data_IF_669683905178
#
_entry.id   IF_669683905178
#
_cell.length_a   1.000
_cell.length_b   1.000
_cell.length_c   1.000
_cell.angle_alpha   90.00
_cell.angle_beta   90.00
_cell.angle_gamma   90.00
#
_symmetry.space_group_name_H-M   'P 1'
#
loop_
_entity.id
_entity.type
_entity.pdbx_description
1 polymer ?
#
# COMPACT_ATOMS: atom_id res chain seq x y z
N UNK A 1 21.47 -30.59 -25.84
CA UNK A 1 20.16 -29.99 -25.52
C UNK A 1 20.42 -28.42 -26.08
N UNK A 2 19.47 -28.01 -26.62
CA UNK A 2 19.99 -26.59 -27.40
C UNK A 2 20.20 -25.80 -26.64
N UNK A 3 21.31 -24.80 -26.18
CA UNK A 3 22.03 -23.96 -25.92
C UNK A 3 21.21 -22.69 -25.79
N UNK A 4 20.39 -22.20 -26.91
CA UNK A 4 19.27 -21.39 -26.80
C UNK A 4 18.68 -21.63 -26.10
N UNK A 5 17.75 -23.01 -25.81
CA UNK A 5 16.63 -22.88 -24.91
C UNK A 5 17.23 -22.60 -23.47
N UNK A 6 18.41 -23.37 -23.08
CA UNK A 6 18.71 -22.96 -21.98
C UNK A 6 18.81 -21.56 -21.64
N UNK A 7 19.76 -20.65 -22.70
CA UNK A 7 19.59 -19.45 -22.42
C UNK A 7 18.54 -18.40 -22.73
N UNK A 8 17.38 -18.89 -23.43
CA UNK A 8 16.35 -18.09 -23.16
C UNK A 8 15.15 -18.76 -21.70
N UNK A 9 15.53 -19.66 -21.35
CA UNK A 9 14.77 -20.33 -19.78
C UNK A 9 15.47 -19.30 -18.86
N UNK A 10 17.17 -19.14 -18.99
CA UNK A 10 17.99 -18.00 -17.98
C UNK A 10 17.28 -16.79 -17.70
N UNK A 11 17.31 -16.04 -18.90
CA UNK A 11 16.61 -14.74 -19.41
C UNK A 11 15.47 -14.84 -18.91
N UNK A 12 14.68 -15.78 -18.84
CA UNK A 12 12.90 -15.40 -18.38
C UNK A 12 13.27 -15.46 -16.97
N UNK A 13 14.05 -16.61 -16.57
CA UNK A 13 13.74 -16.69 -14.97
C UNK A 13 14.64 -15.39 -14.24
N UNK A 14 15.77 -15.11 -14.71
CA UNK A 14 16.42 -13.72 -14.11
C UNK A 14 16.25 -12.39 -15.16
N UNK A 15 15.61 -12.09 -16.19
CA UNK A 15 15.59 -10.89 -16.99
C UNK A 15 14.10 -10.05 -16.59
N UNK A 16 13.29 -11.22 -16.32
CA UNK A 16 11.91 -10.70 -15.46
C UNK A 16 12.21 -10.05 -14.35
N UNK A 17 11.86 -8.98 -13.77
CA UNK A 17 12.23 -8.27 -13.07
C UNK A 17 11.03 -8.31 -12.00
N UNK A 18 11.05 -8.15 -10.76
CA UNK A 18 10.42 -8.11 -9.42
C UNK A 18 9.11 -7.68 -9.81
N UNK A 19 8.71 -6.36 -9.95
CA UNK A 19 7.64 -5.97 -10.31
C UNK A 19 6.48 -6.78 -11.09
N UNK A 20 6.90 -8.02 -11.90
CA UNK A 20 5.80 -9.01 -12.63
C UNK A 20 6.56 -10.34 -12.25
N UNK A 21 6.62 -10.59 -10.77
CA UNK A 21 6.63 -11.94 -10.02
C UNK A 21 5.82 -12.95 -10.41
N UNK A 22 4.43 -12.34 -10.51
CA UNK A 22 3.35 -13.03 -11.06
C UNK A 22 3.34 -13.97 -12.52
N UNK A 23 3.90 -12.94 -13.66
CA UNK A 23 4.47 -13.41 -14.70
C UNK A 23 5.41 -14.09 -14.59
N UNK A 24 6.48 -14.11 -14.16
CA UNK A 24 7.54 -15.07 -13.85
C UNK A 24 7.35 -16.31 -13.02
N UNK A 25 6.59 -16.70 -12.21
CA UNK A 25 6.25 -17.60 -11.87
C UNK A 25 5.03 -18.54 -12.73
N UNK A 26 4.30 -18.18 -13.68
CA UNK A 26 3.23 -18.76 -14.38
C UNK A 26 3.97 -19.05 -15.35
N UNK A 27 4.91 -17.89 -16.13
CA UNK A 27 5.92 -18.11 -17.08
C UNK A 27 6.77 -19.79 -16.80
N UNK A 28 7.54 -19.55 -15.45
CA UNK A 28 8.44 -20.64 -15.65
C UNK A 28 7.73 -22.10 -15.12
N UNK A 29 6.36 -21.89 -15.02
CA UNK A 29 5.55 -23.44 -15.02
C UNK A 29 5.15 -24.27 -16.10
N UNK A 30 4.64 -23.01 -17.36
CA UNK A 30 5.03 -23.23 -18.40
C UNK A 30 5.79 -23.83 -19.39
N UNK A 31 6.79 -23.18 -19.11
CA UNK A 31 8.04 -23.31 -19.84
C UNK A 31 8.61 -24.66 -19.33
N UNK A 32 8.30 -25.36 -18.59
CA UNK A 32 8.63 -26.95 -17.60
C UNK A 32 8.20 -28.05 -18.74
N UNK A 33 6.98 -27.33 -20.02
CA UNK A 33 6.83 -28.75 -20.74
C UNK A 33 7.26 -27.96 -22.14
N UNK A 34 8.31 -28.93 -22.82
CA UNK A 34 8.38 -27.85 -24.36
C UNK A 34 7.56 -28.38 -25.01
N UNK A 35 6.57 -29.07 -24.78
CA UNK A 35 5.51 -28.96 -26.23
C UNK A 35 4.68 -27.64 -26.27
N UNK A 36 4.60 -26.60 -25.11
CA UNK A 36 4.18 -25.76 -24.79
C UNK A 36 4.34 -24.95 -26.20
N UNK A 37 3.34 -24.71 -27.31
CA UNK A 37 3.46 -23.05 -28.05
C UNK A 37 3.76 -21.29 -27.74
N UNK A 38 4.62 -20.94 -28.63
CA UNK A 38 4.20 -19.49 -28.63
C UNK A 38 3.75 -18.97 -28.24
N UNK A 39 2.27 -19.26 -29.35
CA UNK A 39 0.98 -18.79 -28.61
C UNK A 39 -0.25 -18.48 -27.25
N UNK A 40 0.37 -20.31 -26.54
CA UNK A 40 0.04 -20.31 -25.29
C UNK A 40 1.11 -19.15 -24.04
N UNK A 41 1.88 -19.42 -24.45
CA UNK A 41 3.05 -18.49 -23.53
C UNK A 41 2.78 -16.85 -24.18
N UNK A 42 2.39 -16.10 -25.16
CA UNK A 42 1.94 -14.96 -25.24
C UNK A 42 0.41 -14.85 -24.67
N UNK A 43 -0.49 -15.99 -24.99
CA UNK A 43 -1.66 -15.74 -24.34
C UNK A 43 -1.86 -15.76 -22.90
N UNK A 44 -0.91 -16.51 -21.90
CA UNK A 44 -0.16 -17.02 -20.61
C UNK A 44 0.12 -14.97 -20.14
N UNK A 45 0.99 -14.55 -20.92
CA UNK A 45 1.64 -13.19 -20.49
C UNK A 45 0.73 -12.19 -20.03
N UNK A 46 -0.11 -12.32 -21.52
CA UNK A 46 -1.38 -11.67 -21.49
C UNK A 46 -2.57 -11.90 -20.12
N UNK A 47 -2.70 -12.55 -20.29
CA UNK A 47 -3.71 -12.86 -19.10
C UNK A 47 -2.93 -12.55 -17.60
N UNK A 48 -2.23 -13.20 -17.19
CA UNK A 48 -1.73 -12.63 -15.99
C UNK A 48 -1.29 -11.31 -16.05
N UNK A 49 -0.53 -10.52 -17.15
CA UNK A 49 -0.27 -9.02 -16.78
C UNK A 49 -1.25 -8.29 -17.07
N UNK A 50 -2.74 -8.43 -17.20
CA UNK A 50 -4.33 -7.77 -16.95
C UNK A 50 -4.54 -8.41 -15.67
N UNK A 51 -4.61 -9.48 -15.68
CA UNK A 51 -4.97 -9.93 -14.13
C UNK A 51 -4.80 -9.37 -13.05
N UNK A 52 -3.25 -9.04 -13.10
CA UNK A 52 -2.10 -8.39 -12.43
C UNK A 52 -2.63 -7.14 -12.38
N UNK A 53 -2.60 -6.35 -13.53
CA UNK A 53 -2.66 -4.60 -13.71
C UNK A 53 -4.55 -4.85 -13.04
N UNK A 54 -5.37 -5.44 -12.90
CA UNK A 54 -6.74 -4.91 -12.21
C UNK A 54 -6.58 -5.31 -11.24
N UNK A 55 -6.51 -6.22 -10.60
CA UNK A 55 -5.93 -6.43 -8.91
C UNK A 55 -5.10 -4.93 -8.56
N UNK A 56 -4.14 -4.86 -9.39
CA UNK A 56 -3.44 -3.59 -8.85
C UNK A 56 -4.39 -2.56 -8.60
N UNK A 57 -5.48 -2.26 -9.75
CA UNK A 57 -6.56 -1.09 -9.83
C UNK A 57 -7.47 -1.45 -8.40
N UNK A 58 -8.04 -2.80 -7.87
CA UNK A 58 -8.50 -2.96 -7.11
C UNK A 58 -8.01 -2.62 -5.83
N UNK A 59 -6.99 -3.47 -5.25
CA UNK A 59 -6.19 -3.33 -4.24
C UNK A 59 -5.17 -2.21 -4.45
N UNK A 60 -4.63 -2.29 -5.12
CA UNK A 60 -3.47 -1.09 -5.19
C UNK A 60 -4.07 0.06 -4.49
N UNK A 61 -4.40 0.60 -3.11
CA UNK A 61 -4.66 1.73 -2.83
C UNK A 61 -5.75 2.31 -2.68
N UNK A 62 -7.04 1.88 -2.06
CA UNK A 62 -7.71 3.00 -1.75
C UNK A 62 -7.12 3.85 -0.75
N UNK A 63 -6.59 4.90 -1.36
CA UNK A 63 -6.79 6.01 -1.04
C UNK A 63 -7.92 6.56 -1.03
N UNK A 64 -8.44 6.70 0.07
CA UNK A 64 -9.93 7.17 0.61
C UNK A 64 -10.00 8.65 -0.07
N UNK A 65 -10.90 8.49 -1.53
CA UNK A 65 -11.19 9.65 -2.18
C UNK A 65 -11.60 10.95 -0.72
N UNK A 66 -10.93 11.99 -0.66
CA UNK A 66 -11.33 13.09 0.02
C UNK A 66 -12.35 13.27 -1.38
N UNK A 67 -13.20 13.37 -0.60
CA UNK A 67 -14.55 14.13 -1.19
C UNK A 67 -14.29 15.64 -1.41
N UNK A 68 -13.84 15.71 -2.59
CA UNK A 68 -13.99 16.78 -3.14
C UNK A 68 -15.00 17.42 -4.29
N UNK A 69 -15.81 18.40 -4.11
CA UNK A 69 -17.48 18.36 -4.37
C UNK A 69 -17.12 18.02 -6.33
N UNK A 70 -18.20 17.42 -6.91
CA UNK A 70 -18.58 17.47 -8.58
C UNK A 70 -17.84 18.62 -9.40
N UNK A 71 -17.32 18.37 -10.38
CA UNK A 71 -17.46 18.65 -11.65
C UNK A 71 -17.23 17.76 -12.44
N UNK A 72 -18.43 17.12 -12.69
CA UNK A 72 -18.34 15.70 -13.91
C UNK A 72 -18.37 16.86 -15.61
N UNK A 73 -17.60 16.69 -16.40
CA UNK A 73 -17.61 16.58 -17.42
C UNK A 73 -17.15 15.48 -18.00
N UNK A 74 -17.89 14.96 -19.04
CA UNK A 74 -17.62 13.31 -19.73
C UNK A 74 -17.25 13.91 -21.07
N UNK A 75 -15.88 13.67 -21.43
CA UNK A 75 -15.94 13.53 -23.38
C UNK A 75 -14.95 12.58 -23.32
N UNK A 76 -15.32 11.95 -24.18
CA UNK A 76 -15.26 10.56 -25.13
C UNK A 76 -14.00 10.25 -25.89
N UNK A 77 -13.83 8.80 -26.13
CA UNK A 77 -12.98 8.14 -26.62
C UNK A 77 -12.50 8.60 -27.85
N UNK A 78 -11.27 8.56 -28.52
CA UNK A 78 -11.02 8.29 -30.04
C UNK A 78 -9.10 8.31 -30.51
N UNK A 79 -9.19 7.10 -30.85
CA UNK A 79 -7.95 6.82 -31.33
C UNK A 79 -7.70 7.70 -32.62
N UNK A 80 -6.72 7.82 -33.00
CA UNK A 80 -5.79 7.75 -34.68
C UNK A 80 -4.43 8.54 -34.32
N UNK A 81 -3.58 7.81 -35.38
CA UNK A 81 -2.17 8.02 -35.24
C UNK A 81 -1.76 8.99 -36.45
N UNK A 82 -0.52 9.78 -36.51
CA UNK A 82 0.68 10.63 -37.27
C UNK A 82 -0.19 11.53 -37.24
N UNK A 83 1.20 13.11 -37.16
CA UNK A 83 2.39 12.95 -37.79
C UNK A 83 3.45 14.05 -36.60
N UNK A 84 4.61 14.20 -37.08
CA UNK A 84 5.48 15.07 -36.62
C UNK A 84 6.02 15.91 -35.79
N UNK A 85 7.13 15.76 -35.20
CA UNK A 85 8.20 16.36 -34.78
C UNK A 85 8.41 17.78 -34.64
N UNK A 86 7.76 18.54 -33.38
CA UNK A 86 7.81 19.72 -32.60
C UNK A 86 7.21 19.63 -31.61
N UNK A 87 6.63 18.62 -30.64
CA UNK A 87 6.05 18.63 -29.33
C UNK A 87 6.58 18.86 -28.26
N UNK A 88 7.82 18.40 -28.60
CA UNK A 88 9.11 18.26 -27.45
C UNK A 88 9.37 19.68 -26.62
N UNK A 89 8.70 20.83 -27.14
CA UNK A 89 9.65 22.36 -26.74
C UNK A 89 8.59 22.48 -25.68
N UNK A 90 7.40 22.66 -26.24
CA UNK A 90 6.12 23.05 -25.32
C UNK A 90 5.40 22.08 -24.27
N UNK A 91 5.74 21.07 -24.47
CA UNK A 91 5.91 19.99 -22.69
C UNK A 91 6.89 20.41 -22.15
N UNK A 92 8.03 20.44 -22.78
CA UNK A 92 8.89 20.87 -21.45
C UNK A 92 8.75 22.11 -20.95
N UNK A 93 8.26 23.36 -21.49
CA UNK A 93 8.26 24.29 -20.60
C UNK A 93 6.78 24.62 -20.12
N UNK A 94 5.86 23.84 -20.36
CA UNK A 94 4.67 23.19 -19.26
C UNK A 94 5.07 22.52 -18.49
N UNK A 95 6.06 21.12 -18.42
CA UNK A 95 6.43 20.95 -17.13
C UNK A 95 6.91 21.22 -16.19
N UNK A 96 7.79 22.52 -16.65
CA UNK A 96 9.07 23.44 -16.10
C UNK A 96 8.09 24.82 -15.24
N UNK A 97 7.70 25.24 -16.32
CA UNK A 97 6.35 26.06 -15.39
C UNK A 97 5.38 25.13 -14.59
N UNK A 98 5.16 24.08 -14.67
CA UNK A 98 3.97 22.96 -13.30
C UNK A 98 5.08 23.09 -12.07
N UNK A 99 6.30 22.76 -12.55
CA UNK A 99 7.19 22.34 -11.63
C UNK A 99 7.48 23.53 -10.78
N UNK A 100 8.14 25.00 -11.64
CA UNK A 100 8.15 25.98 -10.85
C UNK A 100 7.27 26.56 -9.84
N UNK A 101 6.09 26.42 -10.54
CA UNK A 101 4.33 26.61 -9.57
C UNK A 101 5.09 25.93 -8.14
N UNK A 102 4.32 24.53 -8.26
CA UNK A 102 5.02 23.26 -7.38
C UNK A 102 5.80 23.69 -6.08
N UNK A 103 7.70 24.29 -6.43
CA UNK A 103 8.08 24.63 -5.98
C UNK A 103 7.65 26.15 -5.50
N UNK A 104 7.22 26.92 -5.71
CA UNK A 104 6.85 28.43 -5.45
C UNK A 104 5.72 27.94 -4.32
N UNK A 105 4.40 27.21 -4.28
CA UNK A 105 3.84 26.76 -3.83
C UNK A 105 4.33 26.05 -2.44
N UNK A 106 5.17 25.00 -2.33
CA UNK A 106 5.81 24.34 -1.60
C UNK A 106 6.74 25.29 -0.45
N UNK A 107 7.40 26.55 -1.45
CA UNK A 107 8.26 27.18 -0.45
C UNK A 107 7.26 28.39 0.17
N UNK A 108 6.17 28.87 -0.04
CA UNK A 108 5.32 29.93 0.89
C UNK A 108 4.48 28.85 1.83
N UNK A 109 3.94 27.36 1.63
CA UNK A 109 3.99 26.25 2.73
C UNK A 109 5.23 26.39 3.82
N UNK A 110 6.28 26.52 3.40
CA UNK A 110 7.08 26.44 4.53
C UNK A 110 7.27 27.80 4.86
N UNK A 111 7.43 28.73 4.30
CA UNK A 111 7.28 29.95 5.08
C UNK A 111 6.46 30.24 6.11
N UNK A 112 4.98 29.79 5.71
CA UNK A 112 4.11 29.81 6.47
C UNK A 112 4.38 28.95 7.71
N UNK A 113 4.87 27.92 7.84
CA UNK A 113 4.65 26.64 8.69
C UNK A 113 6.08 27.21 9.77
N UNK A 114 7.18 28.17 8.98
CA UNK A 114 8.27 28.87 9.99
C UNK A 114 8.12 30.07 10.44
N UNK A 115 6.85 30.74 9.85
CA UNK A 115 6.10 31.88 11.29
C UNK A 115 5.41 31.11 12.00
N UNK A 116 5.11 30.50 12.33
CA UNK A 116 4.22 29.25 13.09
C UNK A 116 4.55 28.56 14.25
N UNK A 117 6.34 28.33 13.43
CA UNK A 117 7.17 28.08 14.48
C UNK A 117 8.30 29.31 15.11
N UNK A 118 7.97 31.05 15.11
CA UNK A 118 8.28 31.09 16.12
C UNK A 118 8.23 31.11 17.63
N UNK A 119 9.20 31.38 18.21
CA UNK A 119 9.30 30.87 19.82
C UNK A 119 8.46 32.09 20.44
N UNK A 120 7.32 31.98 20.62
CA UNK A 120 6.28 32.91 21.22
C UNK A 120 6.43 32.14 22.29
N UNK A 121 6.23 32.72 23.30
CA UNK A 121 6.05 31.84 25.09
C UNK A 121 4.75 31.86 25.30
N UNK A 122 4.19 30.59 24.80
CA UNK A 122 2.96 30.93 25.06
C UNK A 122 2.45 30.07 26.29
N UNK A 123 1.67 30.60 27.06
CA UNK A 123 1.27 29.75 28.48
C UNK A 123 0.60 28.73 28.23
N UNK A 124 1.29 27.85 29.03
CA UNK A 124 0.46 26.39 29.37
C UNK A 124 -0.39 26.31 29.97
N UNK A 125 -1.89 26.36 29.16
CA UNK A 125 -2.45 25.63 29.71
C UNK A 125 -2.45 24.13 30.32
N UNK A 126 -3.30 23.43 31.54
CA UNK A 126 -2.93 22.28 31.93
C UNK A 126 -3.27 21.53 31.18
N UNK A 127 -2.58 20.63 30.16
CA UNK A 127 -3.20 19.41 29.39
C UNK A 127 -3.01 18.30 30.61
N UNK A 128 -4.13 17.74 30.73
CA UNK A 128 -4.35 16.75 31.62
C UNK A 128 -3.57 15.95 31.61
N UNK A 129 -2.87 15.67 32.50
CA UNK A 129 -2.25 14.70 32.62
C UNK A 129 -2.95 13.32 32.08
N UNK A 130 -1.90 12.88 30.59
CA UNK A 130 -2.81 11.38 30.80
C UNK A 130 -1.56 10.80 30.90
N UNK A 131 -1.85 9.99 31.86
CA UNK A 131 -1.76 8.16 32.68
C UNK A 131 -0.81 7.89 31.96
N UNK A 132 0.47 7.55 32.31
CA UNK A 132 1.21 6.54 31.58
C UNK A 132 0.23 4.79 31.27
N UNK A 133 0.22 5.02 30.31
CA UNK A 133 -0.45 3.60 30.21
C UNK A 133 0.67 2.58 30.21
N UNK A 134 0.01 2.42 31.35
CA UNK A 134 1.20 0.87 32.16
C UNK A 134 0.66 -0.05 30.99
N UNK A 135 2.41 -0.58 30.76
CA UNK A 135 2.12 -1.86 30.10
C UNK A 135 1.76 -3.09 30.35
N UNK A 136 0.80 -3.73 30.16
CA UNK A 136 0.14 -4.96 30.74
C UNK A 136 0.91 -5.75 30.43
N UNK A 137 1.94 -6.80 31.85
CA UNK A 137 2.68 -7.73 31.80
C UNK A 137 1.28 -8.79 31.42
N UNK A 138 1.74 -10.65 31.15
CA UNK A 138 0.72 -11.42 31.65
C UNK A 138 1.23 -11.53 33.32
N UNK A 139 0.01 -12.38 34.08
CA UNK A 139 0.37 -12.89 35.29
C UNK A 139 1.55 -13.19 36.13
N UNK A 140 2.07 -14.12 34.94
CA UNK A 140 3.55 -14.72 35.74
C UNK A 140 4.55 -13.66 35.25
N UNK A 141 4.63 -12.49 34.81
CA UNK A 141 5.35 -12.12 34.47
C UNK A 141 5.39 -10.60 35.35
N UNK A 142 4.51 -10.33 35.45
CA UNK A 142 3.63 -9.61 36.61
C UNK A 142 4.26 -9.67 37.85
N UNK A 143 3.89 -11.21 38.01
CA UNK A 143 4.62 -11.81 39.77
C UNK A 143 6.46 -11.45 39.50
N UNK A 144 7.02 -11.54 38.46
CA UNK A 144 8.35 -11.87 38.55
C UNK A 144 8.84 -10.38 38.65
N UNK A 145 8.18 -9.19 38.50
CA UNK A 145 8.48 -7.99 38.11
C UNK A 145 9.62 -7.88 37.04
N UNK A 146 9.21 -8.61 35.51
CA UNK A 146 9.78 -8.67 34.32
C UNK A 146 9.19 -7.49 33.44
N UNK A 147 9.31 -6.32 33.38
CA UNK A 147 9.05 -5.67 32.54
C UNK A 147 8.61 -5.78 31.21
N UNK A 148 9.78 -6.47 30.43
CA UNK A 148 9.51 -7.07 28.89
C UNK A 148 8.62 -8.64 28.76
N UNK A 149 7.60 -8.47 29.03
CA UNK A 149 6.93 -9.77 28.52
C UNK A 149 6.01 -9.63 26.92
N UNK A 150 7.33 -10.65 26.71
CA UNK A 150 6.90 -10.84 24.76
C UNK A 150 6.05 -11.97 24.42
N UNK A 151 5.24 -12.77 25.38
CA UNK A 151 4.17 -13.82 25.43
C UNK A 151 3.28 -12.92 25.62
N UNK A 152 1.73 -14.14 25.24
CA UNK A 152 0.67 -13.07 25.57
C UNK A 152 0.34 -13.07 26.94
N UNK A 153 -0.64 -11.61 27.21
CA UNK A 153 -0.39 -11.37 28.63
C UNK A 153 -2.16 -12.00 28.84
N UNK A 154 -2.58 -12.52 28.15
CA UNK A 154 -4.08 -13.71 28.40
C UNK A 154 -3.95 -14.80 28.93
N UNK A 155 -2.94 -15.46 28.58
CA UNK A 155 -2.80 -16.75 28.50
C UNK A 155 -1.42 -17.56 28.66
N UNK A 156 -0.15 -16.57 29.04
CA UNK A 156 1.02 -16.65 29.49
C UNK A 156 1.92 -17.36 28.47
N UNK A 157 1.38 -17.64 27.09
CA UNK A 157 2.10 -18.58 26.44
C UNK A 157 3.14 -17.98 25.79
N UNK A 158 3.89 -18.76 24.71
CA UNK A 158 4.51 -17.88 23.96
C UNK A 158 4.07 -18.42 22.55
N UNK A 159 4.94 -17.38 21.32
CA UNK A 159 4.28 -18.20 20.18
C UNK A 159 2.98 -16.53 19.90
N UNK A 160 2.15 -16.20 20.41
CA UNK A 160 1.52 -15.01 20.35
C UNK A 160 1.09 -13.81 21.02
N UNK A 161 0.55 -13.19 20.56
CA UNK A 161 0.54 -11.81 21.98
C UNK A 161 -1.07 -11.76 21.91
N UNK A 162 -1.71 -11.43 23.04
CA UNK A 162 -3.19 -11.03 22.97
C UNK A 162 -3.94 -10.71 22.17
N UNK A 163 -3.67 -10.03 21.11
CA UNK A 163 -4.20 -10.10 19.62
C UNK A 163 -4.67 -11.73 19.24
N UNK A 164 -3.88 -12.17 19.20
CA UNK A 164 -4.29 -13.62 18.44
C UNK A 164 -4.59 -14.80 19.34
N UNK A 165 -4.99 -14.22 20.76
CA UNK A 165 -5.22 -15.50 21.87
C UNK A 165 -6.39 -15.99 21.69
N UNK A 166 -6.64 -17.51 21.03
CA UNK A 166 -7.49 -18.07 20.83
C UNK A 166 -8.19 -18.69 22.49
N UNK A 167 -7.91 -18.28 23.70
CA UNK A 167 -8.12 -18.02 25.01
C UNK A 167 -8.53 -16.80 25.31
N UNK A 168 -8.86 -16.04 24.54
CA UNK A 168 -9.45 -14.31 25.11
C UNK A 168 -10.60 -14.99 25.19
N UNK A 169 -11.27 -15.19 26.19
CA UNK A 169 -12.99 -15.04 26.73
C UNK A 169 -13.23 -13.35 25.73
N UNK A 170 -14.30 -13.06 24.73
CA UNK A 170 -14.74 -12.76 23.75
C UNK A 170 -14.97 -10.80 24.56
N UNK A 171 -14.23 -9.98 24.61
CA UNK A 171 -14.15 -8.89 24.54
C UNK A 171 -13.84 -8.05 22.83
N UNK A 172 -14.85 -9.02 22.49
CA UNK A 172 -15.17 -7.79 21.30
C UNK A 172 -15.60 -6.73 21.11
N UNK A 173 -15.10 -5.43 21.03
CA UNK A 173 -15.22 -3.95 21.60
C UNK A 173 -16.52 -3.68 20.42
N UNK A 174 -17.30 -4.70 20.07
CA UNK A 174 -18.96 -3.85 19.40
C UNK A 174 -19.70 -3.43 20.35
N UNK A 175 -19.80 -4.31 21.60
CA UNK A 175 -20.93 -4.11 22.71
C UNK A 175 -21.79 -2.62 22.78
N UNK A 176 -20.94 -1.65 22.40
CA UNK A 176 -21.22 -0.24 22.61
C UNK A 176 -22.20 0.61 21.47
N UNK A 177 -22.31 -0.20 20.61
CA UNK A 177 -22.93 -0.03 19.15
C UNK A 177 -24.08 -0.83 18.58
N UNK A 178 -24.70 -1.72 19.35
CA UNK A 178 -25.81 -2.54 19.19
C UNK A 178 -26.63 -1.74 20.02
N UNK A 179 -27.57 -0.57 19.76
CA UNK A 179 -28.87 -0.30 19.68
C UNK A 179 -29.58 -2.01 19.98
N UNK A 180 -30.56 -1.56 21.09
CA UNK A 180 -31.54 -2.47 21.25
C UNK A 180 -32.82 -2.61 19.90
N UNK A 181 -33.11 -3.86 19.39
CA UNK A 181 -34.16 -3.95 18.00
C UNK A 181 -34.98 -4.55 19.36
N UNK A 182 -36.00 -3.58 19.11
CA UNK A 182 -37.43 -3.80 19.20
C UNK A 182 -38.13 -5.26 18.63
N UNK A 183 -38.19 -5.91 19.75
CA UNK A 183 -39.32 -7.33 19.54
C UNK A 183 -40.45 -6.77 19.65
N UNK A 184 -41.38 -7.93 18.78
CA UNK A 184 -42.91 -7.72 18.74
C UNK A 184 -44.06 -7.29 19.45
#
# INVERSE_FOLDING_TARGET
MSTIQCIFLNTIGQGIGEKYDSVRRDLKTLLGDPTVSDEALLRQVIKTTTEESERKRRFGRSSTPKVSHAHATNTDSKEKAKDNVKVNQIDKDFTLQRLSAQVEALTRAMESLKAITAPEQRDLKPQSERKPRERKSCQNCASQSNPNCNHCFVCGEEGHRAVGCLKRTKSSGNWRRSGQRDHP
#
